data_IF_569776564777
#
_entry.id   IF_569776564777
#
_cell.length_a   1.000
_cell.length_b   1.000
_cell.length_c   1.000
_cell.angle_alpha   90.00
_cell.angle_beta   90.00
_cell.angle_gamma   90.00
#
_symmetry.space_group_name_H-M   'P 1'
#
loop_
_entity.id
_entity.type
_entity.pdbx_description
1 polymer ?
#
# COMPACT_ATOMS: atom_id res chain seq x y z
N UNK A 1 -6.16 -5.80 -40.71
CA UNK A 1 -4.64 -5.85 -40.19
C UNK A 1 -3.48 -4.66 -39.31
N UNK A 2 -3.19 -4.16 -40.30
CA UNK A 2 -2.70 -2.93 -39.89
C UNK A 2 -2.85 -2.35 -38.91
N UNK A 3 -4.06 -1.31 -39.16
CA UNK A 3 -4.79 -0.61 -38.21
C UNK A 3 -5.33 -1.42 -36.73
N UNK A 4 -5.82 -2.60 -36.74
CA UNK A 4 -5.99 -3.98 -35.29
C UNK A 4 -4.85 -4.24 -35.41
N UNK A 5 -3.77 -4.08 -35.46
CA UNK A 5 -2.44 -4.49 -34.45
C UNK A 5 -2.04 -2.98 -33.97
N UNK A 6 -2.23 -1.81 -35.19
CA UNK A 6 -1.84 -0.40 -34.75
C UNK A 6 -2.83 -0.04 -32.99
N UNK A 7 -4.26 -0.38 -32.89
CA UNK A 7 -4.88 -0.26 -32.66
C UNK A 7 -4.96 -0.91 -30.72
N UNK A 8 -4.56 -2.18 -31.14
CA UNK A 8 -4.26 -3.27 -29.67
C UNK A 8 -2.79 -2.99 -29.01
N UNK A 9 -1.83 -2.03 -30.17
CA UNK A 9 -0.72 -1.53 -29.15
C UNK A 9 -0.91 -0.18 -28.61
N UNK A 10 -2.02 0.52 -29.28
CA UNK A 10 -2.01 1.72 -28.20
C UNK A 10 -3.17 1.40 -27.06
N UNK A 11 -3.95 0.72 -27.25
CA UNK A 11 -4.66 0.09 -26.40
C UNK A 11 -3.68 -0.55 -24.65
N UNK A 12 -2.48 -1.38 -25.57
CA UNK A 12 -1.66 -1.88 -24.11
C UNK A 12 -0.72 -0.87 -23.73
N UNK A 13 -0.18 0.18 -24.36
CA UNK A 13 -0.07 1.33 -24.22
C UNK A 13 -0.38 2.00 -23.51
N UNK A 14 -2.03 2.83 -23.19
CA UNK A 14 -2.26 2.98 -22.45
C UNK A 14 -2.73 2.10 -20.99
N UNK A 15 -3.10 1.63 -21.59
CA UNK A 15 -3.24 0.21 -20.01
C UNK A 15 -1.91 0.02 -19.65
N UNK A 16 -0.90 0.24 -19.72
CA UNK A 16 0.42 0.13 -19.22
C UNK A 16 0.88 1.32 -18.54
N UNK A 17 0.65 2.68 -19.18
CA UNK A 17 -0.01 3.69 -18.62
C UNK A 17 -0.35 3.98 -17.36
N UNK A 18 -1.94 3.98 -17.81
CA UNK A 18 -2.29 3.72 -16.26
C UNK A 18 -2.32 2.70 -15.12
N UNK A 19 -1.57 1.65 -15.33
CA UNK A 19 -1.21 0.53 -14.44
C UNK A 19 0.02 1.50 -13.38
N UNK A 20 1.00 2.15 -14.53
CA UNK A 20 1.88 2.61 -13.62
C UNK A 20 1.78 3.59 -13.17
N UNK A 21 0.59 4.79 -12.95
CA UNK A 21 -0.68 5.90 -12.62
C UNK A 21 -0.67 5.23 -11.30
N UNK A 22 -1.51 4.11 -11.01
CA UNK A 22 -1.92 3.52 -9.94
C UNK A 22 -1.30 2.96 -9.39
N UNK A 23 0.15 2.48 -9.21
CA UNK A 23 0.86 1.72 -8.58
C UNK A 23 1.59 3.06 -8.09
N UNK A 24 2.06 4.36 -9.21
CA UNK A 24 2.19 5.24 -8.24
C UNK A 24 1.43 5.98 -7.15
N UNK A 25 0.25 5.96 -7.29
CA UNK A 25 -0.73 6.09 -6.56
C UNK A 25 -0.75 5.46 -5.53
N UNK A 26 -0.92 4.35 -5.52
CA UNK A 26 -0.74 2.79 -4.05
C UNK A 26 0.28 3.66 -3.48
N UNK A 27 1.73 3.81 -3.70
CA UNK A 27 3.29 3.53 -2.86
C UNK A 27 2.72 5.33 -2.29
N UNK A 28 2.31 6.57 -3.12
CA UNK A 28 2.20 7.67 -2.52
C UNK A 28 1.48 7.48 -1.23
N UNK A 29 -0.09 7.04 -1.46
CA UNK A 29 -1.02 6.92 -0.65
C UNK A 29 -0.53 5.89 0.81
N UNK A 30 0.60 4.88 0.26
CA UNK A 30 1.00 3.74 1.60
C UNK A 30 2.03 4.61 2.09
N UNK A 31 2.62 5.39 1.73
CA UNK A 31 3.96 6.62 1.96
C UNK A 31 3.03 7.50 3.65
N UNK A 32 1.93 8.28 2.64
CA UNK A 32 1.43 9.28 3.38
C UNK A 32 0.47 8.21 4.85
N UNK A 33 0.20 7.14 4.62
CA UNK A 33 -0.11 6.52 6.01
C UNK A 33 0.95 6.17 6.56
N UNK A 34 2.31 5.80 6.35
CA UNK A 34 3.12 5.44 6.93
C UNK A 34 4.03 6.69 7.66
N UNK A 35 4.03 7.98 7.66
CA UNK A 35 4.61 8.87 7.30
C UNK A 35 3.60 9.32 8.87
N UNK A 36 2.37 9.21 8.17
CA UNK A 36 1.17 9.93 9.86
C UNK A 36 1.68 8.77 11.02
N UNK A 37 1.90 7.18 10.60
CA UNK A 37 2.09 6.60 11.75
C UNK A 37 3.52 7.03 12.72
N UNK A 38 4.37 7.82 11.73
CA UNK A 38 5.67 7.65 12.57
C UNK A 38 5.21 9.66 13.31
N UNK A 39 3.89 9.76 12.62
CA UNK A 39 4.07 11.43 13.16
C UNK A 39 3.23 11.04 14.69
N UNK A 40 2.46 10.09 14.48
CA UNK A 40 1.54 9.77 16.25
C UNK A 40 2.44 8.89 16.58
N UNK A 41 3.29 7.78 16.38
CA UNK A 41 4.14 7.88 17.52
C UNK A 41 5.71 8.42 18.45
N UNK A 42 6.10 9.72 17.12
CA UNK A 42 6.41 10.91 17.62
C UNK A 42 5.60 11.78 18.58
N UNK A 43 4.52 11.49 18.36
CA UNK A 43 3.26 11.82 19.17
C UNK A 43 3.49 11.03 20.83
N UNK A 44 3.41 10.33 20.92
CA UNK A 44 3.01 9.36 21.84
C UNK A 44 4.70 9.11 22.89
N UNK A 45 5.75 9.24 22.08
CA UNK A 45 7.05 9.43 22.56
C UNK A 45 6.81 10.78 23.73
N UNK A 46 6.58 11.75 23.02
CA UNK A 46 6.52 13.56 23.56
C UNK A 46 5.34 13.18 24.68
N UNK A 47 4.51 12.79 24.16
CA UNK A 47 3.63 12.50 25.63
C UNK A 47 3.85 11.86 26.96
N UNK A 48 4.84 10.64 26.84
CA UNK A 48 5.38 9.60 27.36
C UNK A 48 6.51 10.44 28.38
N UNK A 49 7.51 11.31 27.41
CA UNK A 49 8.29 12.13 28.05
C UNK A 49 7.71 13.60 28.74
N UNK A 50 6.58 13.47 28.92
CA UNK A 50 6.06 14.88 29.68
C UNK A 50 5.28 13.98 31.00
N UNK A 51 4.49 13.16 31.19
CA UNK A 51 4.10 12.33 31.84
C UNK A 51 5.29 12.23 32.40
N UNK A 52 6.46 11.08 32.15
CA UNK A 52 7.86 10.79 32.73
C UNK A 52 8.26 11.60 33.89
N UNK A 53 8.36 13.25 33.26
CA UNK A 53 8.89 14.22 34.64
C UNK A 53 7.65 14.85 35.38
N UNK A 54 6.21 14.36 34.69
CA UNK A 54 5.46 15.02 36.02
C UNK A 54 5.53 14.17 36.91
N UNK A 55 5.81 12.60 36.43
CA UNK A 55 6.01 11.90 37.79
C UNK A 55 7.37 11.80 38.78
N UNK A 56 8.30 12.03 38.08
CA UNK A 56 9.21 12.17 38.82
C UNK A 56 9.15 13.73 39.55
N UNK A 57 8.27 15.14 39.39
CA UNK A 57 8.23 15.57 40.20
C UNK A 57 7.03 15.97 41.30
N UNK A 58 6.02 14.22 41.21
CA UNK A 58 4.88 14.75 41.85
C UNK A 58 4.69 13.16 42.62
N UNK A 59 5.56 12.56 42.23
CA UNK A 59 5.52 11.27 43.23
C UNK A 59 6.05 11.33 44.47
N UNK A 60 4.81 10.73 45.65
CA UNK A 60 5.24 10.84 46.53
C UNK A 60 6.25 9.94 47.53
N UNK A 61 6.64 9.13 46.63
CA UNK A 61 7.86 8.09 47.10
C UNK A 61 8.23 6.78 45.90
N UNK A 62 9.23 5.95 46.46
CA UNK A 62 9.59 4.81 44.97
C UNK A 62 8.09 4.42 44.76
N UNK A 63 7.53 3.58 45.49
CA UNK A 63 6.60 3.14 45.05
C UNK A 63 5.52 3.56 43.97
N UNK A 64 5.37 4.84 43.97
CA UNK A 64 4.25 5.66 43.17
C UNK A 64 5.11 5.83 42.34
N UNK A 65 6.56 6.13 42.13
CA UNK A 65 7.18 6.23 40.94
C UNK A 65 7.31 5.36 40.06
N UNK A 66 7.71 4.04 41.19
CA UNK A 66 7.67 2.54 40.02
C UNK A 66 6.93 2.17 39.44
N UNK A 67 5.24 2.62 39.85
CA UNK A 67 4.21 2.25 39.56
C UNK A 67 3.78 2.93 38.45
N UNK A 68 4.25 4.41 38.35
CA UNK A 68 4.20 4.98 37.53
C UNK A 68 4.98 4.69 36.02
N UNK A 69 6.12 4.52 36.45
CA UNK A 69 7.05 3.86 35.07
C UNK A 69 6.47 2.56 34.64
N UNK A 70 6.28 2.02 35.41
CA UNK A 70 5.48 0.73 34.66
C UNK A 70 4.68 0.64 33.79
N UNK A 71 3.43 1.88 34.24
CA UNK A 71 2.26 2.29 33.64
C UNK A 71 3.08 2.49 32.15
N UNK A 72 3.70 4.00 32.26
CA UNK A 72 4.22 4.38 31.06
C UNK A 72 5.09 3.95 30.21
N UNK A 73 6.28 2.19 30.80
CA UNK A 73 6.25 1.63 29.84
C UNK A 73 5.08 0.62 29.17
N UNK A 74 4.04 0.46 29.55
CA UNK A 74 2.92 -0.14 29.02
C UNK A 74 2.04 0.56 28.37
N UNK A 75 1.90 1.43 28.19
CA UNK A 75 1.25 2.65 27.64
C UNK A 75 1.73 2.99 26.15
N UNK A 76 3.43 3.12 26.30
CA UNK A 76 3.99 3.53 25.03
C UNK A 76 4.49 2.08 24.68
N UNK A 77 4.52 1.03 25.18
CA UNK A 77 4.64 -0.52 24.19
C UNK A 77 3.52 -0.48 23.35
N UNK A 78 2.16 -0.21 24.19
CA UNK A 78 0.70 -0.46 23.05
C UNK A 78 0.70 0.55 22.22
N UNK A 79 0.69 1.49 22.26
CA UNK A 79 1.09 2.41 21.23
C UNK A 79 2.08 1.75 20.22
N UNK A 80 3.05 1.61 20.32
CA UNK A 80 4.31 0.81 19.44
C UNK A 80 3.99 -0.28 18.57
N UNK A 81 3.17 -0.98 19.71
CA UNK A 81 2.28 -2.43 19.46
C UNK A 81 1.20 -2.08 17.87
N UNK A 82 0.65 -0.92 18.11
CA UNK A 82 -0.61 -0.43 17.28
C UNK A 82 0.12 0.27 15.97
N UNK A 83 0.89 1.09 16.35
CA UNK A 83 1.71 1.35 15.09
C UNK A 83 2.18 0.07 14.11
N UNK A 84 2.99 -0.88 14.80
CA UNK A 84 3.54 -1.87 14.11
C UNK A 84 2.64 -2.78 13.61
N UNK A 85 1.15 -2.94 14.13
CA UNK A 85 -0.45 -3.67 13.69
C UNK A 85 -0.39 -2.59 12.12
N UNK A 86 -0.71 -1.54 12.50
CA UNK A 86 -1.36 -0.66 11.20
C UNK A 86 0.04 -0.72 10.01
N UNK A 87 1.07 -0.21 10.27
CA UNK A 87 2.17 -0.49 9.16
C UNK A 87 1.93 -1.44 8.72
N UNK A 88 1.88 -2.66 9.07
CA UNK A 88 1.65 -3.88 8.35
C UNK A 88 0.22 -4.39 7.63
N UNK A 89 -0.57 -3.23 8.26
CA UNK A 89 -2.44 -3.11 7.30
C UNK A 89 -1.85 -2.47 6.06
N UNK A 90 -0.78 -1.53 6.29
CA UNK A 90 -0.72 -0.47 5.06
C UNK A 90 -0.16 -1.21 3.97
N UNK A 91 1.09 -1.94 4.87
CA UNK A 91 2.16 -2.50 3.52
C UNK A 91 0.94 -3.78 2.73
N UNK A 92 0.02 -4.12 3.78
CA UNK A 92 -0.76 -5.62 2.88
C UNK A 92 -1.86 -4.89 2.25
N UNK A 93 -2.16 -3.90 2.60
CA UNK A 93 -3.11 -3.32 1.43
C UNK A 93 -2.37 -2.79 -0.05
N UNK A 94 -2.01 -1.64 0.26
CA UNK A 94 -0.81 -1.46 -1.14
C UNK A 94 -0.16 -2.81 -1.41
N UNK A 95 0.02 -3.67 -1.39
CA UNK A 95 0.59 -5.22 -1.68
C UNK A 95 -0.43 -5.51 -2.68
N UNK A 96 -2.08 -5.73 -1.96
CA UNK A 96 -2.72 -6.08 -2.43
C UNK A 96 -3.47 -5.61 -3.63
N UNK A 97 -3.34 -4.10 -3.73
CA UNK A 97 -3.88 -3.21 -4.54
C UNK A 97 -3.12 -3.08 -5.65
N UNK A 98 -1.73 -3.37 -5.80
CA UNK A 98 -0.67 -4.18 -6.60
C UNK A 98 -0.80 -4.92 -7.28
N UNK A 99 -0.87 -6.24 -6.91
CA UNK A 99 -1.88 -7.39 -7.43
C UNK A 99 -2.60 -7.68 -7.94
N UNK A 100 -3.88 -6.68 -7.74
CA UNK A 100 -5.18 -6.15 -8.30
C UNK A 100 -4.63 -5.94 -9.71
N UNK A 101 -3.84 -4.52 -9.58
CA UNK A 101 -3.06 -4.22 -10.79
C UNK A 101 -2.42 -4.59 -11.50
N UNK A 102 -2.23 -5.61 -11.21
CA UNK A 102 -1.04 -6.71 -12.08
C UNK A 102 -2.17 -7.68 -12.80
N UNK A 103 -3.19 -8.19 -12.08
CA UNK A 103 -4.02 -9.15 -12.63
C UNK A 103 -4.84 -8.44 -14.21
N UNK A 104 -4.94 -7.58 -13.61
CA UNK A 104 -6.01 -6.84 -14.52
C UNK A 104 -5.05 -6.39 -16.21
N UNK A 105 -4.08 -6.05 -15.80
CA UNK A 105 -3.17 -6.57 -17.16
C UNK A 105 -2.24 -7.74 -17.69
N UNK A 106 -3.10 -8.38 -16.37
CA UNK A 106 -2.69 -10.02 -17.00
C UNK A 106 -3.99 -10.44 -17.88
N UNK A 107 -4.66 -10.09 -17.25
CA UNK A 107 -6.88 -10.33 -18.20
C UNK A 107 -6.22 -9.15 -19.15
N UNK A 108 -6.17 -7.89 -19.40
CA UNK A 108 -5.92 -7.15 -20.59
C UNK A 108 -5.32 -7.71 -21.49
N UNK A 109 -3.82 -8.41 -21.38
CA UNK A 109 -3.06 -9.05 -22.23
C UNK A 109 -3.71 -10.21 -22.99
N UNK A 110 -4.16 -10.90 -21.98
CA UNK A 110 -5.16 -11.92 -22.49
C UNK A 110 -5.89 -12.58 -23.42
N UNK A 111 -6.94 -10.78 -23.41
CA UNK A 111 -8.21 -10.81 -24.45
C UNK A 111 -7.36 -10.29 -25.42
N UNK A 112 -6.31 -9.58 -25.51
CA UNK A 112 -5.81 -8.77 -26.50
C UNK A 112 -5.29 -10.29 -27.22
N UNK A 113 -4.46 -11.22 -26.73
CA UNK A 113 -3.50 -12.27 -27.21
C UNK A 113 -5.19 -13.20 -28.41
N UNK A 114 -6.01 -13.20 -27.32
CA UNK A 114 -7.31 -14.40 -27.89
C UNK A 114 -8.14 -13.33 -29.01
N UNK A 115 -8.02 -12.48 -28.89
CA UNK A 115 -8.66 -11.46 -30.45
C UNK A 115 -7.81 -11.35 -31.73
N UNK A 116 -6.63 -11.61 -31.00
CA UNK A 116 -5.34 -11.27 -32.11
C UNK A 116 -5.45 -12.84 -32.68
N UNK A 117 -5.72 -14.00 -31.68
CA UNK A 117 -5.75 -15.29 -32.07
C UNK A 117 -7.01 -15.71 -33.55
N UNK A 118 -8.10 -15.06 -32.77
CA UNK A 118 -9.54 -15.22 -33.58
C UNK A 118 -9.10 -14.36 -34.93
N UNK A 119 -8.81 -13.33 -34.54
CA UNK A 119 -8.58 -12.42 -36.43
C UNK A 119 -7.49 -13.26 -37.06
N UNK A 120 -6.28 -13.65 -36.73
CA UNK A 120 -6.02 -14.80 -37.27
C UNK A 120 -6.23 -15.52 -37.73
N UNK A 121 -7.02 -16.88 -37.23
CA UNK A 121 -7.94 -17.24 -37.61
C UNK A 121 -9.09 -17.33 -38.45
N UNK A 122 -9.71 -16.00 -38.63
CA UNK A 122 -10.47 -15.62 -39.67
C UNK A 122 -10.03 -15.47 -40.62
N UNK A 123 -8.97 -14.98 -40.96
CA UNK A 123 -8.13 -14.53 -41.85
C UNK A 123 -7.51 -15.89 -42.65
N UNK A 124 -7.19 -16.72 -41.60
CA UNK A 124 -6.70 -17.90 -42.33
C UNK A 124 -8.01 -18.84 -42.97
N UNK A 125 -8.93 -18.80 -42.59
CA UNK A 125 -10.17 -19.52 -42.83
C UNK A 125 -10.64 -18.98 -43.98
N UNK A 126 -10.53 -17.41 -44.69
CA UNK A 126 -10.80 -17.19 -46.45
C UNK A 126 -9.82 -17.72 -46.97
N UNK A 127 -10.07 -18.49 -48.35
CA UNK A 127 -9.03 -19.16 -49.14
C UNK A 127 -9.32 -17.90 -50.04
N UNK A 128 -8.44 -17.94 -50.92
CA UNK A 128 -8.12 -17.52 -51.88
C UNK A 128 -9.70 -17.59 -52.89
N UNK A 129 -10.64 -16.57 -53.12
CA UNK A 129 -11.58 -16.81 -54.68
C UNK A 129 -10.65 -15.67 -55.26
#
# INVERSE_FOLDING_TARGET
MQNQMFDAYNEMAQGSYDALRRLGEINMRAGERLLQQQLDLTHSMLEASTKGMELMTKAKGYQELMAGQAKLAQDYGQECLKGYRSAVDVLTEARDAAAEVMDQQAQAASKNLQAAGETLKKATAKPAA
#
